data_IF_614419675225
#
_entry.id   IF_614419675225
#
_cell.length_a   1.000
_cell.length_b   1.000
_cell.length_c   1.000
_cell.angle_alpha   90.00
_cell.angle_beta   90.00
_cell.angle_gamma   90.00
#
_symmetry.space_group_name_H-M   'P 1'
#
loop_
_entity.id
_entity.type
_entity.pdbx_description
1 polymer ?
#
# COMPACT_ATOMS: atom_id res chain seq x y z
N UNK A 1 19.57 -10.14 -9.62
CA UNK A 1 19.58 -8.93 -9.53
C UNK A 1 19.74 -7.85 -10.29
N UNK A 2 20.61 -8.02 -11.57
CA UNK A 2 21.14 -7.84 -12.71
C UNK A 2 19.81 -7.95 -13.92
N UNK A 3 19.35 -8.94 -13.67
CA UNK A 3 17.75 -9.29 -15.00
C UNK A 3 17.03 -8.35 -14.34
N UNK A 4 16.78 -8.41 -13.38
CA UNK A 4 15.53 -7.62 -12.31
C UNK A 4 15.98 -5.99 -12.70
N UNK A 5 16.95 -5.64 -12.64
CA UNK A 5 17.53 -4.24 -12.89
C UNK A 5 17.25 -3.72 -14.45
N UNK A 6 17.68 -5.12 -15.46
CA UNK A 6 17.70 -4.84 -17.20
C UNK A 6 15.97 -4.33 -17.18
N UNK A 7 15.16 -5.58 -16.76
CA UNK A 7 13.77 -5.69 -17.31
C UNK A 7 12.97 -4.54 -16.61
N UNK A 8 13.35 -4.20 -15.41
CA UNK A 8 12.84 -2.96 -15.45
C UNK A 8 12.86 -1.62 -15.86
N UNK A 9 14.15 -1.38 -16.47
CA UNK A 9 15.09 -0.40 -17.23
C UNK A 9 13.98 -0.55 -18.54
N UNK A 10 14.17 -2.14 -19.52
CA UNK A 10 13.21 -1.98 -20.37
C UNK A 10 11.76 -1.92 -20.19
N UNK A 11 11.12 -1.88 -19.21
CA UNK A 11 9.57 -1.81 -19.23
C UNK A 11 9.49 0.10 -18.65
N UNK A 12 10.52 0.44 -18.55
CA UNK A 12 10.75 2.12 -17.62
C UNK A 12 9.43 2.00 -15.96
N UNK A 13 10.26 1.27 -15.60
CA UNK A 13 10.02 1.27 -13.97
C UNK A 13 10.94 1.10 -13.34
N UNK A 14 10.69 2.54 -12.36
CA UNK A 14 12.10 2.77 -11.52
C UNK A 14 12.22 1.97 -10.71
N UNK A 15 13.16 0.90 -10.64
CA UNK A 15 13.70 -0.31 -9.62
C UNK A 15 13.88 0.58 -8.43
N UNK A 16 13.59 0.37 -7.26
CA UNK A 16 13.52 0.93 -6.14
C UNK A 16 14.30 -0.49 -5.40
N UNK A 17 15.92 0.21 -5.02
CA UNK A 17 16.05 -0.97 -3.92
C UNK A 17 16.22 -0.57 -2.22
N UNK A 18 15.50 -1.25 -1.71
CA UNK A 18 15.07 -1.02 0.08
C UNK A 18 15.57 -1.66 0.62
N UNK A 19 16.32 -1.10 1.77
CA UNK A 19 16.86 -1.68 2.99
C UNK A 19 16.69 -1.44 4.50
N UNK A 20 16.22 -2.31 5.24
CA UNK A 20 15.91 -2.10 6.95
C UNK A 20 17.00 -2.03 7.46
N UNK A 21 17.68 -1.44 7.96
CA UNK A 21 18.80 -1.64 8.96
C UNK A 21 18.24 -1.45 10.44
N UNK A 22 17.16 -1.31 10.72
CA UNK A 22 17.04 -0.63 12.07
C UNK A 22 16.75 -2.06 13.45
N UNK A 23 17.00 -2.77 12.87
CA UNK A 23 17.07 -3.65 13.76
C UNK A 23 18.67 -3.60 14.42
N UNK A 24 19.49 -3.64 14.34
CA UNK A 24 20.60 -3.63 14.85
C UNK A 24 21.54 -2.57 14.78
N UNK A 25 21.07 -1.67 13.83
CA UNK A 25 22.08 -0.32 12.87
C UNK A 25 22.66 0.14 14.98
N UNK A 26 23.72 0.37 14.61
CA UNK A 26 24.38 1.98 15.33
C UNK A 26 24.72 3.19 15.36
N UNK A 27 24.35 4.21 16.08
CA UNK A 27 24.34 5.83 15.38
C UNK A 27 25.58 6.42 15.71
N UNK A 28 26.62 5.65 17.29
CA UNK A 28 27.10 7.09 17.47
C UNK A 28 28.61 5.90 17.67
N UNK A 29 29.58 7.19 17.75
CA UNK A 29 30.82 6.91 17.44
C UNK A 29 31.62 6.16 16.44
N UNK A 30 32.46 5.33 16.65
CA UNK A 30 33.29 4.62 15.38
C UNK A 30 32.11 3.10 14.86
N UNK A 31 31.52 3.05 16.10
CA UNK A 31 30.60 1.63 15.34
C UNK A 31 29.47 2.30 14.66
N UNK A 32 28.61 3.54 14.87
CA UNK A 32 27.81 3.82 14.14
C UNK A 32 28.49 4.70 12.44
N UNK A 33 29.76 5.13 12.46
CA UNK A 33 30.32 5.17 11.11
C UNK A 33 30.73 3.81 10.51
N UNK A 34 31.06 2.79 11.01
CA UNK A 34 31.35 1.54 10.26
C UNK A 34 29.72 1.27 9.39
N UNK A 35 28.83 1.18 10.56
CA UNK A 35 27.57 1.14 10.05
C UNK A 35 26.83 1.54 9.00
N UNK A 36 27.35 2.75 9.06
CA UNK A 36 26.76 3.56 7.70
C UNK A 36 28.28 3.90 6.82
N UNK A 37 28.95 3.46 6.73
CA UNK A 37 30.16 2.96 5.55
C UNK A 37 30.00 1.72 4.94
N UNK A 38 28.85 0.74 5.57
CA UNK A 38 28.60 -0.76 5.17
C UNK A 38 27.14 -0.52 4.73
N UNK A 39 26.21 0.35 4.79
CA UNK A 39 24.98 1.05 4.02
C UNK A 39 25.36 1.57 2.76
N UNK A 40 26.52 2.37 2.91
CA UNK A 40 27.25 3.54 1.58
C UNK A 40 27.41 2.30 0.49
N UNK A 41 28.35 1.58 1.19
CA UNK A 41 28.84 0.39 0.64
C UNK A 41 28.22 -0.88 -0.63
N UNK A 42 27.09 -0.87 0.56
CA UNK A 42 25.79 -1.64 -0.22
C UNK A 42 24.99 -1.19 -1.11
N UNK A 43 24.72 0.21 -0.88
CA UNK A 43 24.10 0.87 -1.93
C UNK A 43 25.09 1.50 -3.18
N UNK A 44 26.23 1.33 -3.18
CA UNK A 44 27.21 1.92 -4.35
C UNK A 44 27.34 0.26 -4.86
N UNK A 45 27.48 -0.52 -4.23
CA UNK A 45 27.60 -2.16 -5.47
C UNK A 45 26.09 -2.20 -5.69
N UNK A 46 25.18 -1.61 -5.86
CA UNK A 46 23.63 -1.75 -6.66
C UNK A 46 23.35 -0.42 -7.29
N UNK A 47 24.26 0.77 -7.19
CA UNK A 47 24.08 2.06 -7.89
C UNK A 47 25.42 1.28 -9.12
N UNK A 48 26.20 0.93 -8.84
CA UNK A 48 27.48 0.21 -9.70
C UNK A 48 26.52 -1.14 -10.74
N UNK A 49 25.36 -1.36 -10.35
CA UNK A 49 24.47 -2.40 -11.51
C UNK A 49 23.79 -1.80 -11.95
N UNK A 50 23.83 -0.51 -11.70
CA UNK A 50 22.70 0.45 -12.69
C UNK A 50 21.64 0.64 -11.86
N UNK A 51 21.32 0.57 -10.58
CA UNK A 51 20.21 1.16 -9.31
C UNK A 51 20.11 2.45 -9.54
N UNK A 52 19.25 3.13 -9.67
CA UNK A 52 19.17 4.90 -9.45
C UNK A 52 18.15 5.19 -8.46
N UNK A 53 17.18 4.76 -7.69
CA UNK A 53 16.49 4.39 -6.72
C UNK A 53 16.63 3.53 -5.46
N UNK A 54 16.44 4.47 -4.02
CA UNK A 54 16.74 4.00 -2.90
C UNK A 54 15.65 4.40 -2.14
N UNK A 55 15.68 3.40 -1.17
CA UNK A 55 15.05 3.74 -0.31
C UNK A 55 15.27 2.84 1.12
N UNK A 56 15.39 3.57 2.57
CA UNK A 56 15.99 3.44 4.00
C UNK A 56 14.59 3.01 4.54
N UNK A 57 14.15 2.25 5.09
CA UNK A 57 13.45 1.54 5.76
C UNK A 57 13.57 1.76 7.71
N UNK A 58 12.51 2.18 8.56
CA UNK A 58 12.59 2.18 9.81
C UNK A 58 11.59 1.43 10.33
N UNK A 59 10.35 0.99 9.55
CA UNK A 59 9.06 0.05 10.16
C UNK A 59 9.71 -1.06 11.03
N UNK A 60 8.84 -1.85 11.33
CA UNK A 60 8.73 -2.61 12.32
C UNK A 60 9.91 -3.26 13.68
N UNK A 61 10.52 -1.96 13.89
CA UNK A 61 11.64 -2.09 14.50
C UNK A 61 11.45 -1.68 15.88
N UNK A 62 12.11 -2.03 17.17
CA UNK A 62 12.10 -1.19 18.63
C UNK A 62 12.44 0.12 18.87
N UNK A 63 13.83 0.20 17.80
CA UNK A 63 14.79 1.63 17.93
C UNK A 63 13.27 2.85 17.69
N UNK A 64 12.91 4.15 18.68
CA UNK A 64 12.65 5.05 18.16
C UNK A 64 12.95 6.28 18.25
N UNK A 65 14.69 6.29 17.94
CA UNK A 65 15.40 7.05 17.93
C UNK A 65 14.72 8.11 16.68
N UNK A 66 13.86 9.58 16.83
CA UNK A 66 13.46 10.19 15.44
C UNK A 66 14.68 10.83 14.99
N UNK A 67 15.55 11.27 15.76
CA UNK A 67 16.89 12.65 15.41
C UNK A 67 17.73 11.04 14.73
N UNK A 68 17.97 10.15 15.41
CA UNK A 68 18.94 9.39 14.57
C UNK A 68 18.52 8.82 13.36
N UNK A 69 17.89 8.33 13.05
CA UNK A 69 17.34 7.66 12.46
C UNK A 69 16.97 8.60 10.99
N UNK A 70 16.40 10.41 11.20
CA UNK A 70 16.29 11.41 10.30
C UNK A 70 17.79 11.62 9.90
N UNK A 71 18.77 12.01 11.01
CA UNK A 71 20.33 12.24 10.70
C UNK A 71 21.14 11.37 9.67
N UNK A 72 20.81 9.99 10.04
CA UNK A 72 21.40 8.97 8.94
C UNK A 72 20.85 9.06 7.40
N UNK A 73 19.34 9.75 7.34
CA UNK A 73 18.72 9.39 6.42
C UNK A 73 19.61 10.63 5.39
N UNK A 74 19.45 12.23 6.25
CA UNK A 74 19.47 13.25 5.99
C UNK A 74 21.42 13.10 5.10
N UNK A 75 21.90 12.24 6.02
CA UNK A 75 23.59 11.99 5.80
C UNK A 75 23.60 11.15 4.49
N UNK A 76 22.69 10.12 4.23
CA UNK A 76 22.93 9.37 3.10
C UNK A 76 22.25 10.22 1.89
N UNK A 77 21.41 11.09 2.18
CA UNK A 77 21.19 12.29 1.31
C UNK A 77 22.10 12.57 0.26
N UNK A 78 22.66 13.38 1.30
CA UNK A 78 24.39 14.30 1.31
C UNK A 78 25.29 13.42 0.44
N UNK A 79 25.99 12.28 1.15
CA UNK A 79 26.58 11.51 0.59
C UNK A 79 26.72 10.68 -0.16
N UNK A 80 25.54 10.01 -0.57
CA UNK A 80 25.21 9.34 -1.90
C UNK A 80 24.14 10.04 -2.66
N UNK A 81 22.81 10.54 -2.34
CA UNK A 81 21.68 10.68 -3.20
C UNK A 81 22.37 11.78 -4.20
N UNK A 82 22.80 13.18 -3.57
CA UNK A 82 22.71 14.42 -4.21
C UNK A 82 24.63 14.44 -4.86
N UNK A 83 25.07 13.44 -4.54
CA UNK A 83 26.49 13.39 -4.81
C UNK A 83 26.38 12.59 -6.23
N UNK A 84 25.99 11.89 -6.69
CA UNK A 84 26.01 11.20 -7.89
C UNK A 84 25.03 12.28 -8.30
N UNK A 85 23.74 12.83 -8.44
CA UNK A 85 23.05 13.38 -9.15
C UNK A 85 22.52 13.00 -10.09
N UNK A 86 22.26 11.53 -10.60
CA UNK A 86 21.82 10.92 -11.57
C UNK A 86 20.92 10.06 -10.49
N UNK A 87 20.52 9.77 -9.49
CA UNK A 87 19.43 9.15 -7.83
C UNK A 87 18.57 10.09 -7.55
N UNK A 88 17.31 9.00 -7.68
CA UNK A 88 16.00 10.12 -7.73
C UNK A 88 15.86 10.13 -5.71
N UNK A 89 15.16 11.02 -5.81
CA UNK A 89 14.73 11.57 -4.42
C UNK A 89 14.79 9.82 -3.50
N UNK A 90 15.32 10.21 -2.11
CA UNK A 90 15.70 9.13 -1.60
C UNK A 90 13.94 8.53 -0.45
N UNK A 91 13.48 7.72 -0.50
CA UNK A 91 12.60 7.20 0.05
C UNK A 91 12.40 6.76 1.33
N UNK A 92 11.94 6.75 2.44
CA UNK A 92 11.41 6.27 3.79
C UNK A 92 10.97 5.95 4.57
N UNK A 93 10.27 4.76 5.30
CA UNK A 93 9.01 4.49 6.05
C UNK A 93 9.67 4.61 7.07
N UNK A 94 9.16 5.98 8.23
CA UNK A 94 9.66 5.63 9.44
C UNK A 94 9.44 4.77 10.69
N UNK A 95 9.29 4.90 11.72
CA UNK A 95 8.71 3.88 12.77
C UNK A 95 7.30 4.14 13.37
N UNK A 96 7.01 5.04 13.15
CA UNK A 96 5.60 5.74 13.28
C UNK A 96 5.09 6.18 11.96
N UNK A 97 4.10 4.99 11.31
CA UNK A 97 4.16 5.39 9.91
C UNK A 97 2.34 5.16 9.48
N UNK A 98 1.80 5.03 10.54
CA UNK A 98 -0.19 5.79 10.60
C UNK A 98 -0.19 6.38 10.94
N UNK A 99 -1.57 6.59 10.74
CA UNK A 99 -1.76 8.45 11.55
C UNK A 99 -2.11 8.50 12.95
N UNK A 100 -2.97 7.13 13.02
CA UNK A 100 -3.24 7.09 14.74
C UNK A 100 -2.41 6.97 15.85
N UNK A 101 -0.81 6.19 15.19
CA UNK A 101 0.27 6.36 15.90
C UNK A 101 1.27 7.86 15.48
N UNK A 102 0.79 8.29 14.50
CA UNK A 102 1.57 9.82 14.93
C UNK A 102 1.02 10.63 15.99
N UNK A 103 -0.70 10.50 16.54
CA UNK A 103 -0.77 11.50 17.26
C UNK A 103 -2.06 12.69 16.77
N UNK A 104 -2.18 14.01 17.28
CA UNK A 104 -2.76 15.21 16.40
C UNK A 104 -1.38 16.08 16.71
N UNK A 105 -1.80 17.39 15.59
CA UNK A 105 -0.87 18.25 15.72
C UNK A 105 -0.38 18.84 16.70
N UNK A 106 -1.22 19.07 18.30
CA UNK A 106 -1.24 19.76 18.87
C UNK A 106 -0.27 18.71 19.98
N UNK A 107 -0.52 17.51 19.50
CA UNK A 107 0.64 16.36 20.61
C UNK A 107 0.64 15.54 19.92
N UNK A 108 1.52 15.63 18.75
CA UNK A 108 2.61 14.64 17.74
C UNK A 108 3.22 14.04 18.89
N UNK A 109 2.94 12.32 18.49
CA UNK A 109 4.12 11.59 18.95
C UNK A 109 5.33 12.28 19.17
N UNK A 110 6.21 11.67 20.41
CA UNK A 110 7.81 12.30 20.14
C UNK A 110 8.45 11.71 19.11
N UNK A 111 8.41 10.79 18.53
CA UNK A 111 9.41 10.35 17.62
C UNK A 111 8.96 10.55 16.53
N UNK A 112 7.32 10.99 16.60
CA UNK A 112 6.84 12.03 14.67
C UNK A 112 7.22 12.93 14.59
N UNK A 113 7.47 13.91 15.91
CA UNK A 113 7.65 15.17 15.91
C UNK A 113 9.47 15.47 15.76
N UNK A 114 10.16 14.75 16.50
CA UNK A 114 11.55 14.67 16.29
C UNK A 114 12.30 13.94 14.66
N UNK A 115 11.27 13.22 14.37
CA UNK A 115 12.22 12.40 13.04
C UNK A 115 11.45 13.52 11.62
N UNK A 116 10.26 14.17 11.96
CA UNK A 116 9.71 15.13 11.03
C UNK A 116 10.59 16.55 10.63
N UNK A 117 10.92 17.20 12.19
CA UNK A 117 11.73 18.31 12.05
C UNK A 117 13.32 18.04 11.53
N UNK A 118 13.73 16.69 12.03
CA UNK A 118 15.14 16.54 11.68
C UNK A 118 15.07 16.68 9.76
N UNK A 119 14.51 15.69 9.22
CA UNK A 119 14.15 15.02 7.92
C UNK A 119 14.57 16.16 6.79
N UNK A 120 15.15 16.31 6.07
CA UNK A 120 15.46 17.06 4.99
C UNK A 120 14.09 16.89 4.22
N UNK A 121 13.84 17.88 3.51
CA UNK A 121 12.89 18.52 2.42
C UNK A 121 12.69 17.77 1.02
N UNK A 122 14.21 17.49 0.65
CA UNK A 122 13.65 16.64 -0.22
C UNK A 122 13.83 14.93 -0.23
N UNK A 123 13.29 14.76 0.87
CA UNK A 123 13.44 13.02 1.01
C UNK A 123 11.65 12.53 0.96
N UNK A 124 11.71 11.62 -0.02
CA UNK A 124 10.04 11.29 0.34
C UNK A 124 9.47 10.11 1.57
N UNK A 125 8.30 10.50 1.83
CA UNK A 125 7.68 9.49 3.63
C UNK A 125 7.08 8.43 3.07
N UNK A 126 6.82 7.80 3.17
CA UNK A 126 5.98 7.02 3.09
C UNK A 126 5.31 6.24 4.09
N UNK A 127 3.74 6.40 4.22
CA UNK A 127 2.80 6.29 5.06
C UNK A 127 1.50 5.75 4.89
N UNK A 128 0.90 4.47 5.66
CA UNK A 128 0.05 3.60 5.28
C UNK A 128 -2.07 3.64 5.19
N UNK A 129 -1.92 4.89 5.87
CA UNK A 129 -3.30 5.23 6.15
C UNK A 129 -3.67 6.17 7.89
N UNK A 130 -5.04 5.91 7.97
CA UNK A 130 -5.30 6.35 9.22
C UNK A 130 -4.88 4.73 10.18
N UNK A 131 -4.57 4.32 10.02
CA UNK A 131 -4.14 2.42 10.18
C UNK A 131 -3.25 2.08 9.24
N UNK A 132 -2.30 1.05 10.21
CA UNK A 132 -1.57 -0.04 8.92
C UNK A 132 -2.25 -0.33 7.79
N UNK A 133 -3.39 -1.44 8.14
CA UNK A 133 -4.36 -1.80 7.05
C UNK A 133 -5.60 -0.86 7.38
N UNK A 134 -5.83 -0.27 6.36
CA UNK A 134 -7.14 1.21 6.16
C UNK A 134 -8.06 0.57 5.49
N UNK A 135 -9.30 1.02 6.13
CA UNK A 135 -10.73 1.09 5.56
C UNK A 135 -10.66 1.79 4.34
N UNK A 136 -10.13 3.24 4.08
CA UNK A 136 -9.96 3.86 3.30
C UNK A 136 -8.89 5.25 3.81
N UNK A 137 -8.67 5.93 2.84
CA UNK A 137 -7.74 7.26 2.69
C UNK A 137 -8.55 8.59 2.85
N UNK A 138 -9.20 8.91 3.41
CA UNK A 138 -9.95 10.60 3.24
C UNK A 138 -9.06 11.63 2.55
N UNK A 139 -9.22 12.72 2.02
CA UNK A 139 -8.56 14.01 2.06
C UNK A 139 -8.22 14.57 3.70
N UNK A 140 -8.79 14.81 4.51
CA UNK A 140 -8.50 15.56 5.76
C UNK A 140 -7.35 14.13 6.27
N UNK A 141 -7.37 13.27 6.61
CA UNK A 141 -6.38 12.34 6.82
C UNK A 141 -4.83 12.66 6.09
N UNK A 142 -4.88 12.78 4.79
CA UNK A 142 -3.89 13.19 3.96
C UNK A 142 -3.42 14.19 4.33
N UNK A 143 -4.26 15.40 4.17
CA UNK A 143 -3.99 16.84 4.65
C UNK A 143 -3.35 17.12 6.06
N UNK A 144 -3.96 16.32 6.80
CA UNK A 144 -2.83 16.35 8.15
C UNK A 144 -1.74 15.59 8.20
N UNK A 145 -1.25 14.52 7.37
CA UNK A 145 0.02 13.90 7.24
C UNK A 145 1.20 15.08 5.95
N UNK A 146 0.52 15.55 5.30
CA UNK A 146 1.07 16.75 4.53
C UNK A 146 1.12 18.24 5.47
N UNK A 147 1.10 18.07 6.35
CA UNK A 147 0.65 19.38 7.52
C UNK A 147 2.29 19.05 7.93
N UNK A 148 2.48 18.12 8.57
CA UNK A 148 4.02 17.33 9.00
C UNK A 148 5.04 17.31 8.11
N UNK A 149 4.77 16.32 6.81
CA UNK A 149 6.16 16.37 6.27
C UNK A 149 6.18 17.16 4.52
N UNK A 150 4.85 18.01 4.61
CA UNK A 150 4.71 18.54 3.45
C UNK A 150 4.19 17.66 2.17
N UNK A 151 4.08 18.41 1.13
CA UNK A 151 3.85 17.58 0.16
C UNK A 151 4.82 16.43 -0.60
N UNK A 152 5.48 15.79 0.40
CA UNK A 152 6.74 14.62 0.15
C UNK A 152 5.81 13.73 0.31
N UNK A 153 5.15 13.05 0.58
CA UNK A 153 4.37 12.29 1.12
C UNK A 153 3.97 11.33 0.14
N UNK A 154 3.95 10.05 0.41
CA UNK A 154 3.94 8.39 -0.79
C UNK A 154 2.90 7.65 0.34
N UNK A 155 2.34 7.10 -0.64
CA UNK A 155 0.89 5.58 0.21
C UNK A 155 2.10 4.50 0.09
N UNK A 156 1.76 4.15 1.55
CA UNK A 156 2.00 2.63 1.32
C UNK A 156 0.49 1.93 1.39
N UNK A 157 0.10 1.47 0.59
CA UNK A 157 -1.35 1.12 0.66
C UNK A 157 -1.02 -0.62 0.77
N UNK A 158 -1.45 -0.84 2.22
CA UNK A 158 -1.44 -2.28 2.24
C UNK A 158 -2.96 -3.42 2.12
N UNK A 159 -2.98 -3.34 1.08
CA UNK A 159 -3.44 -4.02 0.18
C UNK A 159 -3.34 -4.28 -1.44
N UNK A 160 -3.12 -5.54 -2.08
CA UNK A 160 -3.61 -6.58 -1.99
C UNK A 160 -3.08 -7.44 -0.60
N UNK A 161 -1.74 -7.54 0.16
CA UNK A 161 -1.31 -7.86 1.08
C UNK A 161 -2.03 -8.76 1.83
N UNK A 162 -1.70 -10.31 2.19
CA UNK A 162 -2.08 -11.00 3.16
C UNK A 162 -1.69 -11.40 3.99
N UNK A 163 -0.27 -11.40 4.48
CA UNK A 163 0.02 -11.95 5.21
C UNK A 163 0.19 -12.13 6.65
N UNK A 164 -1.02 -10.88 7.28
CA UNK A 164 -1.63 -11.21 8.09
C UNK A 164 -2.99 -12.18 8.56
N UNK A 165 -3.39 -12.50 7.00
CA UNK A 165 -4.61 -13.16 6.89
C UNK A 165 -4.25 -14.02 5.75
N UNK A 166 -3.69 -15.15 5.74
CA UNK A 166 -3.06 -16.27 4.88
C UNK A 166 -3.86 -16.89 4.21
N UNK A 167 -4.96 -17.41 4.80
CA UNK A 167 -6.42 -18.19 4.65
C UNK A 167 -7.19 -17.67 3.43
N UNK A 168 -7.12 -16.15 3.40
CA UNK A 168 -7.73 -15.37 2.47
C UNK A 168 -7.25 -14.64 1.14
N UNK A 169 -7.75 -14.87 -0.01
CA UNK A 169 -7.16 -13.94 -1.09
C UNK A 169 -8.03 -12.29 -0.92
N UNK A 170 -6.96 -11.78 -1.57
CA UNK A 170 -7.50 -10.42 -1.15
C UNK A 170 -7.50 -9.73 -3.10
N UNK A 171 -9.02 -10.00 -3.71
CA UNK A 171 -9.16 -10.07 -5.13
C UNK A 171 -9.85 -8.87 -5.38
N UNK A 172 -9.75 -7.95 -4.58
CA UNK A 172 -10.48 -6.75 -5.01
C UNK A 172 -10.12 -5.97 -5.72
N UNK A 173 -10.82 -4.51 -5.78
CA UNK A 173 -10.38 -3.34 -6.38
C UNK A 173 -9.59 -2.54 -5.52
N UNK A 174 -8.85 -1.40 -5.57
CA UNK A 174 -8.36 -0.30 -4.89
C UNK A 174 -9.97 0.31 -4.58
N UNK A 175 -10.38 0.44 -2.96
CA UNK A 175 -11.42 0.85 -2.24
C UNK A 175 -11.54 1.80 -1.58
N UNK A 176 -12.46 2.98 -1.32
CA UNK A 176 -12.20 3.93 -0.42
C UNK A 176 -10.79 4.96 -0.41
N UNK A 177 -10.01 4.41 -0.89
CA UNK A 177 -8.64 5.67 -1.73
C UNK A 177 -9.73 6.44 -2.02
N UNK A 178 -9.86 8.03 -1.24
CA UNK A 178 -10.18 9.29 -1.92
C UNK A 178 -9.61 9.82 -3.27
N UNK A 179 -10.88 10.34 -4.05
CA UNK A 179 -10.23 10.86 -5.44
C UNK A 179 -9.09 12.05 -5.24
N UNK A 180 -9.69 12.87 -4.35
CA UNK A 180 -9.11 14.40 -4.21
C UNK A 180 -7.92 13.75 -3.41
N UNK A 181 -7.08 12.57 -3.48
CA UNK A 181 -5.49 12.45 -2.93
C UNK A 181 -5.07 12.76 -4.50
N UNK A 182 -5.21 13.35 -5.56
CA UNK A 182 -4.32 13.41 -6.87
C UNK A 182 -3.78 14.70 -6.47
N UNK A 183 -4.14 15.42 -5.95
CA UNK A 183 -3.78 16.80 -5.53
C UNK A 183 -3.13 16.70 -3.91
N UNK A 184 -3.38 15.67 -3.45
CA UNK A 184 -1.97 15.85 -2.00
C UNK A 184 -0.84 14.80 -2.18
N UNK A 185 -1.03 13.17 -2.85
CA UNK A 185 0.08 12.87 -2.83
C UNK A 185 0.55 12.41 -4.32
N UNK A 186 1.68 12.18 -4.25
CA UNK A 186 2.34 12.27 -5.67
C UNK A 186 2.97 10.73 -5.87
N UNK A 187 3.19 9.99 -4.76
CA UNK A 187 3.70 8.69 -4.89
C UNK A 187 2.67 7.48 -4.10
N UNK A 188 2.38 6.69 -5.41
CA UNK A 188 1.64 5.80 -4.40
C UNK A 188 1.89 4.21 -4.89
N UNK A 189 2.05 3.01 -3.73
CA UNK A 189 2.41 2.17 -3.95
C UNK A 189 1.58 1.00 -3.26
N UNK A 190 1.53 -0.46 -3.44
CA UNK A 190 0.52 -1.42 -3.18
C UNK A 190 1.32 -2.15 -2.74
N UNK A 191 0.85 -2.99 -1.47
CA UNK A 191 1.56 -4.25 -1.15
C UNK A 191 1.13 -5.35 -1.40
N UNK A 192 1.70 -5.66 -2.53
CA UNK A 192 0.59 -6.80 -3.40
C UNK A 192 0.63 -8.44 -2.06
N UNK A 193 -0.08 -9.77 -2.58
CA UNK A 193 0.33 -10.81 -1.96
C UNK A 193 1.82 -11.19 -2.03
N UNK A 194 2.12 -12.38 -1.08
CA UNK A 194 2.66 -13.43 -1.26
C UNK A 194 2.48 -14.32 -2.90
N UNK A 195 1.31 -14.55 -3.14
CA UNK A 195 0.63 -14.51 -4.65
C UNK A 195 0.76 -13.57 -5.74
N UNK A 196 1.49 -13.74 -6.60
CA UNK A 196 2.14 -12.71 -7.31
C UNK A 196 1.48 -12.49 -8.70
N UNK A 197 0.29 -13.81 -8.61
CA UNK A 197 -0.43 -13.95 -10.24
C UNK A 197 -1.77 -13.49 -9.42
N UNK A 198 -2.56 -13.53 -8.55
CA UNK A 198 -3.56 -13.16 -7.92
C UNK A 198 -3.77 -12.30 -7.99
N UNK A 199 -2.55 -11.53 -7.14
CA UNK A 199 -2.17 -9.68 -6.68
C UNK A 199 -2.31 -9.01 -7.90
N UNK A 200 -2.46 -9.26 -9.14
CA UNK A 200 -2.31 -8.55 -10.35
C UNK A 200 -3.83 -7.68 -10.58
N UNK A 201 -5.33 -8.83 -10.16
CA UNK A 201 -6.46 -8.23 -10.10
C UNK A 201 -6.11 -6.74 -9.73
N UNK A 202 -5.87 -7.01 -8.26
CA UNK A 202 -5.83 -5.40 -7.74
C UNK A 202 -4.64 -4.41 -8.13
N UNK A 203 -3.96 -4.82 -8.38
CA UNK A 203 -2.65 -4.08 -9.01
C UNK A 203 -3.28 -3.39 -10.45
N UNK A 204 -3.68 -3.82 -10.88
CA UNK A 204 -4.42 -3.64 -12.29
C UNK A 204 -5.17 -2.78 -11.77
N UNK A 205 -5.97 -2.32 -10.81
CA UNK A 205 -7.15 -1.35 -10.50
C UNK A 205 -6.29 -0.49 -9.82
N UNK A 206 -4.99 -0.60 -9.44
CA UNK A 206 -4.42 0.45 -8.62
C UNK A 206 -3.52 1.15 -9.93
N UNK A 207 -3.25 0.48 -10.46
CA UNK A 207 -2.75 1.48 -12.12
C UNK A 207 -3.69 2.27 -12.53
N UNK A 208 -5.03 1.85 -12.37
CA UNK A 208 -6.32 2.67 -13.27
C UNK A 208 -6.33 3.71 -12.10
N UNK A 209 -6.11 3.39 -10.51
CA UNK A 209 -6.38 4.46 -9.94
C UNK A 209 -5.52 5.64 -9.72
N UNK A 210 -4.06 5.13 -9.75
CA UNK A 210 -2.73 6.36 -9.96
C UNK A 210 -2.75 7.24 -11.18
N UNK A 211 -3.34 6.42 -12.59
CA UNK A 211 -2.74 7.15 -13.39
C UNK A 211 -3.97 8.04 -13.62
N UNK A 212 -5.32 7.93 -13.49
CA UNK A 212 -6.42 8.54 -13.82
C UNK A 212 -7.30 8.57 -12.35
N UNK A 213 -7.03 8.90 -11.43
CA UNK A 213 -7.66 9.04 -10.22
C UNK A 213 -8.74 9.94 -10.25
N UNK A 214 -9.24 10.76 -10.77
CA UNK A 214 -10.57 11.88 -10.87
C UNK A 214 -11.33 10.95 -11.64
N UNK A 215 -11.39 10.14 -12.55
CA UNK A 215 -12.18 9.32 -13.42
C UNK A 215 -12.03 7.94 -12.77
N UNK A 216 -11.37 7.21 -11.90
CA UNK A 216 -11.80 6.04 -11.28
C UNK A 216 -12.73 5.61 -10.77
N UNK A 217 -13.41 4.45 -11.18
CA UNK A 217 -14.19 3.89 -11.07
C UNK A 217 -13.98 2.11 -10.45
N UNK A 218 -14.29 1.75 -8.80
CA UNK A 218 -13.77 0.98 -8.29
C UNK A 218 -14.01 -0.48 -9.19
N UNK A 219 -15.48 -0.85 -9.45
CA UNK A 219 -16.82 -1.94 -9.71
C UNK A 219 -16.31 -1.88 -11.50
N UNK A 220 -15.71 -0.81 -11.71
CA UNK A 220 -15.70 -0.58 -13.59
C UNK A 220 -14.07 -1.28 -13.83
N UNK A 221 -13.17 -0.96 -13.12
CA UNK A 221 -11.77 -1.05 -13.00
C UNK A 221 -11.71 -2.65 -12.52
N UNK A 222 -12.50 -3.08 -11.44
CA UNK A 222 -11.94 -4.73 -11.04
C UNK A 222 -13.06 -5.44 -12.06
N UNK A 223 -14.03 -5.01 -12.55
CA UNK A 223 -14.45 -6.08 -14.10
C UNK A 223 -13.70 -5.78 -14.81
N UNK A 224 -12.91 -4.82 -15.78
CA UNK A 224 -12.21 -4.46 -16.40
C UNK A 224 -10.43 -5.99 -16.24
N UNK A 225 -9.97 -5.20 -15.19
CA UNK A 225 -8.80 -5.88 -14.37
C UNK A 225 -8.85 -7.42 -14.87
N UNK A 226 -10.22 -8.01 -14.39
CA UNK A 226 -10.83 -9.47 -14.44
C UNK A 226 -11.06 -9.96 -15.89
N UNK A 227 -11.40 -9.03 -16.72
CA UNK A 227 -11.74 -9.26 -18.46
C UNK A 227 -10.28 -9.57 -19.02
N UNK A 228 -9.58 -8.52 -18.73
CA UNK A 228 -7.85 -8.50 -19.08
C UNK A 228 -7.34 -9.49 -18.76
N UNK A 229 -6.94 -9.91 -18.02
CA UNK A 229 -6.33 -11.02 -17.22
C UNK A 229 -7.06 -12.45 -17.51
N UNK A 230 -8.22 -12.96 -17.50
CA UNK A 230 -8.74 -14.08 -17.84
C UNK A 230 -9.28 -14.27 -18.71
N UNK A 231 -9.78 -13.35 -19.85
CA UNK A 231 -10.45 -13.40 -21.23
C UNK A 231 -11.68 -14.50 -21.05
N UNK A 232 -11.85 -15.03 -21.48
CA UNK A 232 -13.31 -16.34 -21.36
C UNK A 232 -13.29 -16.72 -20.38
N UNK A 233 -12.33 -16.84 -19.23
CA UNK A 233 -12.60 -17.44 -17.93
C UNK A 233 -13.07 -15.55 -17.02
N UNK A 234 -13.51 -15.03 -17.94
CA UNK A 234 -13.80 -13.68 -16.96
C UNK A 234 -14.94 -14.03 -15.78
N UNK A 235 -16.33 -14.52 -17.01
CA UNK A 235 -17.31 -14.24 -15.91
C UNK A 235 -17.35 -15.26 -14.63
N UNK A 236 -16.65 -16.64 -14.69
CA UNK A 236 -16.28 -17.80 -13.63
C UNK A 236 -14.88 -16.86 -12.85
N UNK A 237 -14.48 -16.47 -12.94
CA UNK A 237 -13.41 -15.74 -12.28
C UNK A 237 -14.11 -14.51 -11.55
N UNK A 238 -14.60 -13.65 -12.19
CA UNK A 238 -15.51 -12.29 -11.47
C UNK A 238 -16.53 -13.47 -10.29
N UNK A 239 -17.25 -14.49 -10.54
CA UNK A 239 -18.14 -14.89 -10.03
C UNK A 239 -17.05 -15.72 -8.31
N UNK A 240 -16.12 -16.03 -8.23
CA UNK A 240 -15.03 -16.67 -7.30
C UNK A 240 -14.67 -15.31 -6.90
N UNK A 241 -13.90 -14.30 -7.61
CA UNK A 241 -13.24 -13.13 -6.79
C UNK A 241 -14.15 -12.16 -6.31
N UNK A 242 -15.23 -12.14 -6.40
CA UNK A 242 -16.40 -11.37 -5.89
C UNK A 242 -16.91 -11.78 -4.37
N UNK A 243 -16.19 -13.15 -3.90
CA UNK A 243 -16.68 -13.36 -2.30
C UNK A 243 -15.04 -13.19 -1.87
N UNK A 244 -14.27 -12.90 -2.31
CA UNK A 244 -13.00 -12.57 -2.03
C UNK A 244 -12.38 -11.42 -1.94
N UNK A 245 -12.84 -10.49 -1.63
CA UNK A 245 -12.63 -8.91 -1.80
C UNK A 245 -12.63 -8.41 -0.31
N UNK A 246 -13.22 -8.53 0.67
CA UNK A 246 -12.94 -8.01 1.88
C UNK A 246 -11.87 -8.52 2.97
N UNK A 247 -11.60 -7.91 3.34
CA UNK A 247 -9.84 -8.59 4.35
C UNK A 247 -10.25 -7.80 5.44
N UNK A 248 -10.85 -8.82 6.80
CA UNK A 248 -11.42 -8.35 7.80
C UNK A 248 -10.61 -9.47 9.05
N UNK A 249 -10.17 -9.25 10.05
CA UNK A 249 -9.73 -9.99 10.95
C UNK A 249 -8.79 -9.29 11.68
N UNK A 250 -8.91 -9.50 13.47
CA UNK A 250 -7.86 -9.37 14.37
C UNK A 250 -7.57 -7.28 14.17
N UNK A 251 -6.65 -6.90 14.17
CA UNK A 251 -6.79 -5.41 13.73
C UNK A 251 -6.87 -4.83 12.25
N UNK A 252 -6.66 -5.39 11.74
CA UNK A 252 -6.78 -5.32 10.08
C UNK A 252 -8.42 -5.45 9.35
N UNK A 253 -8.71 -4.05 8.50
CA UNK A 253 -9.91 -4.04 8.02
C UNK A 253 -10.00 -3.07 7.02
N UNK A 254 -10.02 -4.29 5.90
CA UNK A 254 -10.30 -2.91 4.40
C UNK A 254 -10.36 -3.76 3.50
N UNK A 255 -10.64 -3.44 2.16
CA UNK A 255 -11.19 -3.67 1.11
C UNK A 255 -12.84 -3.87 0.72
N UNK A 256 -12.89 -3.75 -0.88
CA UNK A 256 -14.37 -3.99 -0.56
C UNK A 256 -15.28 -4.82 -0.06
N UNK A 257 -16.83 -4.85 0.55
CA UNK A 257 -17.29 -6.00 1.07
C UNK A 257 -17.62 -7.08 0.19
N UNK A 258 -17.00 -8.49 0.41
CA UNK A 258 -17.75 -9.66 -0.49
C UNK A 258 -19.25 -9.33 -1.10
N UNK A 259 -19.56 -10.01 -2.30
CA UNK A 259 -20.90 -9.98 -3.00
C UNK A 259 -22.18 -9.33 -2.22
N UNK A 260 -21.70 -7.74 -2.16
CA UNK A 260 -22.49 -6.73 -1.60
C UNK A 260 -24.14 -7.35 -2.33
N UNK A 261 -24.20 -7.22 -3.36
CA UNK A 261 -25.88 -7.64 -3.95
C UNK A 261 -26.43 -9.16 -3.38
N UNK A 262 -25.27 -10.23 -3.27
CA UNK A 262 -25.87 -11.57 -2.36
C UNK A 262 -25.98 -11.32 -1.43
N UNK A 263 -25.18 -10.54 -0.60
CA UNK A 263 -25.59 -10.02 0.47
C UNK A 263 -27.05 -9.50 1.50
N UNK A 264 -27.03 -8.18 0.32
CA UNK A 264 -28.38 -7.72 -0.22
C UNK A 264 -30.16 -8.68 0.12
N UNK A 265 -29.48 -9.54 -0.77
CA UNK A 265 -30.51 -10.51 -0.92
C UNK A 265 -30.66 -11.59 -0.40
N UNK A 266 -29.74 -11.42 0.56
CA UNK A 266 -30.19 -12.73 1.67
C UNK A 266 -30.68 -11.69 2.75
N UNK A 267 -30.37 -10.55 3.17
CA UNK A 267 -31.25 -9.76 4.11
C UNK A 267 -32.48 -9.80 3.75
N UNK A 268 -32.79 -9.07 2.18
CA UNK A 268 -34.42 -9.51 1.76
C UNK A 268 -34.97 -10.42 2.35
N UNK A 269 -34.27 -11.76 1.82
CA UNK A 269 -35.18 -13.13 2.02
C UNK A 269 -34.94 -12.91 3.48
N UNK A 270 -34.63 -12.73 4.19
CA UNK A 270 -34.88 -13.12 5.86
C UNK A 270 -35.73 -12.07 6.70
N UNK A 271 -36.12 -10.71 5.91
CA UNK A 271 -36.78 -9.78 6.00
C UNK A 271 -38.18 -10.13 6.17
N UNK A 272 -38.58 -10.58 4.76
CA UNK A 272 -39.74 -11.15 3.65
C UNK A 272 -40.22 -11.74 4.63
N UNK A 273 -39.63 -13.13 5.07
CA UNK A 273 -40.01 -14.51 5.65
C UNK A 273 -40.39 -14.33 6.71
N UNK A 274 -39.49 -13.33 7.46
CA UNK A 274 -40.07 -12.68 9.20
C UNK A 274 -41.48 -12.39 8.79
N UNK A 275 -42.16 -11.26 7.68
CA UNK A 275 -43.04 -11.08 8.12
C UNK A 275 -44.19 -11.52 7.24
N UNK A 276 -44.24 -12.82 6.65
CA UNK A 276 -45.14 -13.33 5.79
C UNK A 276 -45.42 -12.74 4.43
N UNK A 277 -44.20 -12.20 4.00
CA UNK A 277 -44.51 -11.47 2.01
C UNK A 277 -43.75 -12.56 1.27
N UNK A 278 -44.39 -12.25 0.57
CA UNK A 278 -43.72 -12.99 -0.65
C UNK A 278 -42.24 -12.99 -1.41
N UNK A 279 -41.36 -13.55 -1.22
CA UNK A 279 -39.95 -14.03 -0.93
C UNK A 279 -39.06 -14.38 -2.50
N UNK A 280 -40.08 -15.37 -3.41
CA UNK A 280 -40.05 -16.38 -4.50
C UNK A 280 -39.06 -15.34 -5.66
N UNK A 281 -38.61 -14.19 -5.38
CA UNK A 281 -37.49 -13.20 -6.63
C UNK A 281 -36.25 -13.95 -5.85
N UNK A 282 -35.99 -13.47 -4.21
CA UNK A 282 -34.92 -13.60 -3.79
C UNK A 282 -34.38 -15.48 -3.12
N UNK A 283 -35.89 -15.83 -3.68
CA UNK A 283 -35.03 -17.74 -3.17
C UNK A 283 -34.99 -17.86 -4.95
N UNK A 284 -35.92 -17.53 -6.07
CA UNK A 284 -34.62 -18.03 -7.06
C UNK A 284 -33.25 -17.25 -7.69
N UNK A 285 -32.90 -16.02 -6.81
CA UNK A 285 -31.79 -14.99 -7.39
C UNK A 285 -30.84 -15.92 -6.86
N UNK A 286 -31.25 -16.02 -5.39
CA UNK A 286 -30.48 -16.97 -4.33
C UNK A 286 -29.96 -18.51 -4.83
N UNK A 287 -30.82 -19.39 -5.22
CA UNK A 287 -30.52 -20.45 -6.14
C UNK A 287 -29.88 -20.29 -7.30
N UNK A 288 -30.17 -19.67 -8.11
CA UNK A 288 -29.22 -19.00 -9.60
C UNK A 288 -28.15 -18.89 -9.16
N UNK A 289 -27.39 -18.28 -7.78
CA UNK A 289 -26.05 -17.35 -7.36
C UNK A 289 -25.18 -18.70 -6.78
N UNK A 290 -25.96 -19.38 -6.16
CA UNK A 290 -25.08 -20.46 -5.37
C UNK A 290 -24.82 -21.70 -6.34
N UNK A 291 -25.73 -21.67 -7.71
CA UNK A 291 -25.47 -23.14 -8.74
C UNK A 291 -24.51 -22.40 -9.81
N UNK A 292 -24.31 -20.78 -9.51
CA UNK A 292 -23.35 -20.10 -10.42
C UNK A 292 -21.61 -20.74 -9.73
N UNK A 293 -21.94 -20.07 -8.37
CA UNK A 293 -20.27 -20.74 -6.98
C UNK A 293 -19.74 -21.58 -7.34
N UNK A 294 -20.76 -22.78 -7.70
CA UNK A 294 -20.35 -24.23 -7.93
C UNK A 294 -19.87 -24.32 -9.51
N UNK A 295 -20.57 -23.60 -10.07
CA UNK A 295 -19.73 -24.38 -11.76
C UNK A 295 -18.81 -23.05 -12.37
N UNK A 296 -19.03 -22.15 -12.11
CA UNK A 296 -17.61 -21.17 -11.97
C UNK A 296 -16.12 -21.85 -11.47
#
# INVERSE_FOLDING_TARGET
MSELIETSKKNKVDFVFAISPGIDIRFDGDAGEEDFQALINKCQSLYDMGVRSFAILFDDISNKDGIKQATLLNRFNEEFVKVKGDVKPLITVPTVYDTHSMGRVEELNPYTRDFSSTLDSDIMVMWTGPVVVSEGIDLENAQFVNSIYGKRMGVWWNYPVTDYMKEKLALGPIYNADKALKDEVDFFTMNPMEHAEFSKIALATGAAYSWNTEAYDYDKAWNKAIEMLYGDLAEEMKVFANHSTRMEGGWASTGRADAPEVRANMDSLLKKLAKGQDASYEIDYLYKEFDSMINA
#
